data_IF_733575108169
#
_entry.id   IF_733575108169
#
_cell.length_a   1.000
_cell.length_b   1.000
_cell.length_c   1.000
_cell.angle_alpha   90.00
_cell.angle_beta   90.00
_cell.angle_gamma   90.00
#
_symmetry.space_group_name_H-M   'P 1'
#
loop_
_entity.id
_entity.type
_entity.pdbx_description
1 polymer ?
#
# COMPACT_ATOMS: atom_id res chain seq x y z
N UNK A 1 13.69 18.95 14.33
CA UNK A 1 13.79 17.19 14.57
C UNK A 1 13.18 16.79 13.33
N UNK A 2 13.98 16.19 12.08
CA UNK A 2 13.40 15.53 10.65
C UNK A 2 13.12 14.54 10.83
N UNK A 3 12.82 13.59 11.72
CA UNK A 3 12.15 12.49 11.99
C UNK A 3 12.69 10.87 11.60
N UNK A 4 13.76 11.39 11.25
CA UNK A 4 14.82 10.40 10.29
C UNK A 4 15.38 9.41 11.66
N UNK A 5 14.92 8.12 11.11
CA UNK A 5 15.60 7.39 12.17
C UNK A 5 16.52 6.31 11.00
N UNK A 6 17.95 6.40 11.46
CA UNK A 6 18.68 5.35 10.93
C UNK A 6 19.47 4.38 11.44
N UNK A 7 19.31 3.36 10.93
CA UNK A 7 19.43 2.02 11.70
C UNK A 7 20.64 0.73 10.91
N UNK A 8 21.51 0.13 11.10
CA UNK A 8 21.98 -0.73 10.49
C UNK A 8 21.92 -1.80 10.93
N UNK A 9 21.94 -3.50 9.88
CA UNK A 9 21.60 -4.50 10.03
C UNK A 9 22.75 -5.18 10.93
N UNK A 10 22.53 -6.41 11.63
CA UNK A 10 23.95 -6.88 12.16
C UNK A 10 24.17 -7.66 10.68
N UNK A 11 25.85 -7.90 10.33
CA UNK A 11 26.03 -8.62 9.36
C UNK A 11 25.32 -9.79 9.16
N UNK A 12 24.75 -10.73 10.44
CA UNK A 12 24.64 -11.96 10.24
C UNK A 12 23.21 -11.85 9.89
N UNK A 13 22.44 -10.74 9.59
CA UNK A 13 20.78 -10.39 9.59
C UNK A 13 20.83 -10.03 7.70
N UNK A 14 22.22 -9.67 6.89
CA UNK A 14 22.08 -9.32 5.91
C UNK A 14 21.24 -10.66 4.49
N UNK A 15 22.01 -11.98 4.95
CA UNK A 15 21.85 -12.82 3.86
C UNK A 15 20.19 -13.19 4.05
N UNK A 16 19.38 -12.93 5.06
CA UNK A 16 18.20 -13.24 5.41
C UNK A 16 17.35 -12.02 4.40
N UNK A 17 17.55 -11.12 4.45
CA UNK A 17 17.15 -10.08 3.87
C UNK A 17 17.55 -9.98 2.41
N UNK A 18 18.82 -10.69 1.92
CA UNK A 18 19.11 -10.55 0.49
C UNK A 18 18.66 -11.44 0.37
N UNK A 19 18.60 -12.84 0.32
CA UNK A 19 17.62 -14.11 0.38
C UNK A 19 16.56 -14.13 0.12
N UNK A 20 15.52 -13.19 0.75
CA UNK A 20 14.47 -13.00 0.82
C UNK A 20 13.52 -12.90 -0.42
N UNK A 21 14.07 -13.81 -1.61
CA UNK A 21 13.08 -13.55 -2.88
C UNK A 21 12.12 -14.40 -3.41
N UNK A 22 11.79 -15.50 -2.20
CA UNK A 22 10.73 -16.41 -2.19
C UNK A 22 9.98 -16.45 -0.45
N UNK A 23 8.99 -16.76 -0.50
CA UNK A 23 7.61 -16.74 0.61
C UNK A 23 7.68 -15.57 1.64
N UNK A 24 7.43 -14.01 1.03
CA UNK A 24 7.61 -13.61 1.80
C UNK A 24 5.99 -12.57 1.54
N UNK A 25 5.35 -12.24 2.04
CA UNK A 25 4.17 -11.45 1.60
C UNK A 25 4.08 -9.99 1.66
N UNK A 26 3.79 -9.24 0.43
CA UNK A 26 3.56 -7.87 0.22
C UNK A 26 2.23 -7.46 1.05
N UNK A 27 2.80 -6.43 2.27
CA UNK A 27 1.94 -5.70 2.94
C UNK A 27 1.52 -4.50 2.61
N UNK A 28 0.28 -3.92 2.15
CA UNK A 28 0.44 -2.27 1.93
C UNK A 28 -0.07 -1.83 3.49
N UNK A 29 0.92 -1.02 3.88
CA UNK A 29 0.98 -0.45 5.73
C UNK A 29 -0.22 0.48 5.82
N UNK A 30 -0.20 1.00 4.85
CA UNK A 30 -1.10 2.12 5.06
C UNK A 30 -3.17 1.39 5.11
N UNK A 31 -2.64 -0.11 4.66
CA UNK A 31 -4.34 -0.42 4.65
C UNK A 31 -4.35 -1.25 6.06
N UNK A 32 -2.76 -1.68 6.17
CA UNK A 32 -2.92 -2.36 7.72
C UNK A 32 -2.88 -1.66 8.85
N UNK A 33 -2.32 -0.22 8.63
CA UNK A 33 -2.80 0.92 9.51
C UNK A 33 -4.08 1.26 9.69
N UNK A 34 -4.69 1.33 8.75
CA UNK A 34 -6.07 1.45 8.75
C UNK A 34 -6.93 0.71 9.30
N UNK A 35 -6.53 -0.24 9.68
CA UNK A 35 -7.37 -1.03 10.14
C UNK A 35 -7.42 -1.13 12.10
N UNK A 36 -9.05 -0.58 12.57
CA UNK A 36 -9.18 -0.44 13.80
C UNK A 36 -9.07 -1.93 14.65
N UNK A 37 -9.04 -2.26 14.41
CA UNK A 37 -9.30 -3.68 15.33
C UNK A 37 -7.38 -5.02 14.95
N UNK A 38 -6.78 -4.84 16.18
CA UNK A 38 -6.43 -5.96 15.87
C UNK A 38 -6.28 -7.05 15.86
N UNK A 39 -7.56 -7.91 15.88
CA UNK A 39 -8.03 -9.00 15.91
C UNK A 39 -7.93 -8.78 13.71
N UNK A 40 -8.35 -8.15 13.11
CA UNK A 40 -8.37 -7.77 11.53
C UNK A 40 -7.37 -7.49 11.22
N UNK A 41 -5.87 -6.95 11.86
CA UNK A 41 -4.79 -6.32 11.52
C UNK A 41 -4.52 -7.81 11.77
N UNK A 42 -3.92 -8.72 12.13
CA UNK A 42 -3.49 -10.09 12.16
C UNK A 42 -4.33 -11.05 11.40
N UNK A 43 -5.87 -11.06 11.42
CA UNK A 43 -6.63 -11.73 9.75
C UNK A 43 -6.18 -11.36 8.71
N UNK A 44 -6.06 -9.58 8.16
CA UNK A 44 -5.42 -9.26 7.28
C UNK A 44 -4.44 -10.31 7.16
N UNK A 45 -2.95 -9.93 8.03
CA UNK A 45 -1.77 -10.49 7.09
C UNK A 45 -1.96 -12.04 7.02
N UNK A 46 -2.65 -12.61 7.71
CA UNK A 46 -2.89 -14.25 7.39
C UNK A 46 -3.15 -14.06 6.01
N UNK A 47 -4.56 -13.81 5.54
CA UNK A 47 -5.18 -14.24 4.14
C UNK A 47 -4.22 -13.60 3.58
N UNK A 48 -3.85 -12.25 3.59
CA UNK A 48 -2.60 -11.82 2.72
C UNK A 48 -1.45 -12.67 2.02
N UNK A 49 -1.02 -13.50 2.70
CA UNK A 49 -0.09 -14.66 2.68
C UNK A 49 -1.03 -15.24 1.97
N UNK A 50 -2.04 -15.80 1.55
CA UNK A 50 -2.54 -16.69 0.82
C UNK A 50 -3.67 -16.26 -0.59
N UNK A 51 -3.32 -15.16 -0.33
CA UNK A 51 -4.00 -14.22 -1.58
C UNK A 51 -4.47 -14.51 -2.93
N UNK A 52 -3.10 -15.85 -3.44
CA UNK A 52 -2.31 -16.21 -4.80
C UNK A 52 -3.45 -17.51 -4.44
N UNK A 53 -4.00 -18.00 -3.65
CA UNK A 53 -4.89 -19.27 -4.19
C UNK A 53 -6.21 -18.76 -3.83
N UNK A 54 -7.25 -19.67 -4.81
CA UNK A 54 -8.57 -19.32 -4.27
C UNK A 54 -9.42 -19.38 -3.15
N UNK A 55 -8.83 -20.10 -2.57
CA UNK A 55 -9.43 -20.52 -1.05
C UNK A 55 -8.55 -20.77 0.06
N UNK A 56 -8.35 -20.67 1.39
CA UNK A 56 -7.42 -21.63 2.55
C UNK A 56 -8.74 -22.10 3.51
N UNK A 57 -7.95 -23.15 4.03
CA UNK A 57 -8.96 -23.66 5.23
C UNK A 57 -7.74 -23.52 6.21
N UNK A 58 -8.67 -23.22 7.28
CA UNK A 58 -7.42 -23.13 8.78
C UNK A 58 -8.64 -23.92 9.81
N UNK A 59 -8.06 -25.01 10.77
CA UNK A 59 -8.60 -25.14 11.87
C UNK A 59 -9.18 -24.27 13.13
N UNK A 60 -10.24 -24.36 13.41
CA UNK A 60 -10.39 -23.16 14.35
C UNK A 60 -9.75 -22.90 15.52
N UNK A 61 -8.85 -24.14 16.09
CA UNK A 61 -7.84 -23.76 17.11
C UNK A 61 -6.41 -22.95 16.94
N UNK A 62 -5.72 -23.53 15.28
CA UNK A 62 -4.65 -22.94 15.16
C UNK A 62 -5.32 -21.27 14.56
N UNK A 63 -6.99 -20.97 14.05
CA UNK A 63 -7.13 -19.64 14.09
C UNK A 63 -7.24 -18.57 15.89
N UNK A 64 -7.65 -19.31 16.75
CA UNK A 64 -7.55 -18.77 17.92
C UNK A 64 -6.16 -18.56 18.41
N UNK A 65 -5.31 -19.15 18.41
CA UNK A 65 -4.10 -19.03 18.41
C UNK A 65 -3.49 -18.03 17.61
N UNK A 66 -3.21 -17.85 16.68
CA UNK A 66 -2.74 -17.13 15.35
C UNK A 66 -3.28 -15.87 15.81
N UNK A 67 -4.44 -15.85 16.23
CA UNK A 67 -5.59 -14.40 16.59
C UNK A 67 -5.36 -14.01 17.80
N UNK A 68 -4.51 -15.11 19.04
CA UNK A 68 -4.72 -14.79 20.10
C UNK A 68 -5.74 -14.19 21.21
N UNK A 69 -6.76 -14.77 20.92
CA UNK A 69 -8.22 -15.36 21.28
C UNK A 69 -8.17 -15.02 23.05
N UNK A 70 -8.72 -14.47 23.34
CA UNK A 70 -8.52 -14.72 24.97
C UNK A 70 -10.11 -15.81 25.40
N UNK A 71 -9.85 -16.16 26.37
CA UNK A 71 -10.63 -17.44 26.64
C UNK A 71 -12.30 -17.43 26.74
N UNK A 72 -12.53 -15.96 26.97
CA UNK A 72 -13.96 -15.17 27.05
C UNK A 72 -14.06 -15.19 25.45
N UNK A 73 -13.70 -15.55 24.64
CA UNK A 73 -14.02 -15.41 23.07
C UNK A 73 -13.98 -17.00 22.20
N UNK A 74 -13.20 -17.79 22.65
CA UNK A 74 -13.08 -19.16 22.37
C UNK A 74 -14.03 -19.81 22.05
N UNK A 75 -15.37 -19.35 22.40
CA UNK A 75 -17.10 -19.96 22.09
C UNK A 75 -17.02 -19.48 20.90
N UNK A 76 -17.33 -20.36 19.52
CA UNK A 76 -17.40 -20.07 18.22
C UNK A 76 -18.53 -18.87 18.36
N UNK A 77 -20.28 -18.84 18.58
CA UNK A 77 -20.79 -17.86 18.40
C UNK A 77 -20.15 -16.58 18.83
N UNK A 78 -19.56 -16.47 20.31
CA UNK A 78 -18.61 -15.53 20.62
C UNK A 78 -17.54 -14.71 19.62
N UNK A 79 -16.53 -15.72 19.54
CA UNK A 79 -15.74 -15.40 18.37
C UNK A 79 -16.42 -15.18 16.68
N UNK A 80 -17.53 -15.80 16.50
CA UNK A 80 -17.97 -15.49 14.78
C UNK A 80 -18.28 -13.77 15.09
N UNK A 81 -18.81 -13.54 16.23
CA UNK A 81 -19.54 -11.86 16.32
C UNK A 81 -18.63 -11.09 16.54
N UNK A 82 -17.92 -10.90 17.44
CA UNK A 82 -16.95 -10.15 17.68
C UNK A 82 -15.73 -9.93 17.14
N UNK A 83 -15.14 -11.31 16.48
CA UNK A 83 -13.99 -11.61 15.61
C UNK A 83 -14.18 -11.42 14.55
N UNK A 84 -14.91 -12.45 13.85
CA UNK A 84 -14.71 -12.66 12.54
C UNK A 84 -15.70 -11.37 11.90
N UNK A 85 -16.56 -11.58 11.79
CA UNK A 85 -17.94 -10.97 11.48
C UNK A 85 -17.00 -9.30 11.20
N UNK A 86 -16.42 -9.04 12.63
CA UNK A 86 -16.19 -7.38 12.45
C UNK A 86 -14.67 -7.17 11.87
N UNK A 87 -14.08 -8.50 11.52
CA UNK A 87 -12.13 -7.98 10.89
C UNK A 87 -12.94 -8.49 9.60
N UNK A 88 -13.96 -9.34 9.33
CA UNK A 88 -14.86 -9.51 8.19
C UNK A 88 -15.28 -7.80 6.97
N UNK A 89 -15.46 -7.12 8.26
CA UNK A 89 -16.30 -5.55 7.60
C UNK A 89 -15.13 -4.72 7.21
N UNK A 90 -14.28 -4.80 8.20
CA UNK A 90 -12.92 -3.63 8.26
C UNK A 90 -12.07 -4.20 6.98
N UNK A 91 -11.83 -5.63 7.23
CA UNK A 91 -11.05 -5.52 6.31
C UNK A 91 -11.72 -5.55 4.57
N UNK A 92 -12.85 -6.00 4.31
CA UNK A 92 -13.74 -5.62 3.15
C UNK A 92 -13.69 -4.17 2.68
N UNK A 93 -13.93 -3.82 3.59
CA UNK A 93 -14.28 -1.66 3.56
C UNK A 93 -13.10 -1.05 3.51
N UNK A 94 -11.70 -1.33 4.82
CA UNK A 94 -10.87 -0.67 4.38
C UNK A 94 -9.50 -1.30 3.77
N UNK A 95 -9.88 -2.55 3.04
CA UNK A 95 -8.19 -2.73 2.35
C UNK A 95 -8.55 -3.59 0.94
N UNK A 96 -7.78 -3.63 -0.38
CA UNK A 96 -8.01 -4.15 -1.28
C UNK A 96 -8.46 -5.66 -1.39
N UNK A 97 -8.30 -6.79 0.04
CA UNK A 97 -8.52 -8.00 -0.15
C UNK A 97 -10.26 -7.89 -0.33
N UNK A 98 -10.86 -9.05 -0.41
CA UNK A 98 -11.93 -8.90 -0.76
C UNK A 98 -12.55 -11.03 -0.39
N UNK A 99 -12.72 -10.80 0.44
CA UNK A 99 -13.07 -12.76 0.72
C UNK A 99 -14.56 -12.65 1.37
N UNK A 100 -14.60 -14.10 1.19
CA UNK A 100 -15.76 -14.81 2.15
C UNK A 100 -15.60 -15.88 2.90
N UNK A 101 -16.36 -16.47 4.07
CA UNK A 101 -15.94 -17.17 4.58
C UNK A 101 -17.05 -18.21 5.22
N UNK A 102 -16.64 -19.78 5.17
CA UNK A 102 -17.80 -20.47 5.77
C UNK A 102 -17.35 -21.55 6.81
N UNK A 103 -17.86 -21.67 8.08
CA UNK A 103 -17.75 -22.58 8.71
C UNK A 103 -18.04 -23.98 8.31
N UNK A 104 -16.95 -24.73 8.37
CA UNK A 104 -17.10 -25.90 8.06
C UNK A 104 -17.06 -26.98 9.60
N UNK A 105 -18.31 -27.61 9.68
CA UNK A 105 -18.72 -28.13 10.78
C UNK A 105 -17.90 -29.69 10.56
N UNK A 106 -17.78 -30.34 11.65
CA UNK A 106 -17.03 -31.53 12.19
C UNK A 106 -18.53 -32.20 13.31
N UNK A 107 -19.84 -32.75 12.62
CA UNK A 107 -20.84 -33.25 13.52
C UNK A 107 -21.36 -32.03 14.23
N UNK A 108 -21.58 -31.74 15.74
CA UNK A 108 -22.24 -30.78 16.25
C UNK A 108 -21.12 -29.29 15.77
N UNK A 109 -19.95 -29.38 16.55
CA UNK A 109 -18.98 -28.51 16.63
C UNK A 109 -18.24 -27.89 15.21
N UNK A 110 -18.18 -26.51 15.29
CA UNK A 110 -17.02 -26.26 13.87
C UNK A 110 -15.72 -26.70 13.96
N UNK A 111 -15.27 -27.01 13.04
CA UNK A 111 -13.81 -27.78 13.02
C UNK A 111 -12.93 -26.24 12.64
N UNK A 112 -12.93 -26.14 11.46
CA UNK A 112 -12.64 -25.25 10.87
C UNK A 112 -13.43 -23.94 9.74
N UNK A 113 -12.38 -23.17 9.29
CA UNK A 113 -12.98 -22.35 8.93
C UNK A 113 -12.21 -21.77 7.34
N UNK A 114 -13.15 -22.00 6.26
CA UNK A 114 -12.88 -21.70 4.89
C UNK A 114 -12.86 -20.24 4.63
N UNK A 115 -11.50 -19.93 4.47
CA UNK A 115 -11.89 -18.12 3.28
C UNK A 115 -11.87 -18.04 2.19
N UNK A 116 -12.71 -18.04 1.45
CA UNK A 116 -12.75 -17.88 -0.15
C UNK A 116 -12.06 -16.62 -0.84
N UNK A 117 -11.20 -16.54 -1.75
CA UNK A 117 -10.93 -15.40 -2.12
C UNK A 117 -11.57 -14.42 -3.21
N UNK A 118 -12.84 -14.00 -3.35
CA UNK A 118 -12.55 -13.00 -4.71
C UNK A 118 -11.75 -12.36 -5.60
N UNK A 119 -12.03 -11.73 -6.34
CA UNK A 119 -10.95 -11.40 -7.55
C UNK A 119 -11.03 -9.35 -6.81
N UNK A 120 -9.99 -9.31 -6.73
CA UNK A 120 -9.11 -8.00 -6.15
C UNK A 120 -10.08 -7.01 -6.82
N UNK A 121 -10.89 -6.37 -5.79
CA UNK A 121 -11.22 -4.96 -6.19
C UNK A 121 -10.18 -3.74 -6.03
N UNK A 122 -10.33 -3.09 -7.29
CA UNK A 122 -9.02 -1.34 -7.33
C UNK A 122 -9.40 -0.87 -5.77
N UNK A 123 -8.60 -0.87 -4.64
CA UNK A 123 -9.12 0.30 -3.70
C UNK A 123 -9.27 1.40 -4.04
N UNK A 124 -10.58 1.90 -4.26
CA UNK A 124 -10.44 3.63 -4.76
C UNK A 124 -9.59 4.91 -3.92
N UNK A 125 -9.47 4.51 -2.63
CA UNK A 125 -8.43 5.36 -1.79
C UNK A 125 -7.08 5.25 -2.25
N UNK A 126 -6.23 4.54 -2.71
CA UNK A 126 -5.30 4.42 -3.45
C UNK A 126 -4.98 5.08 -4.72
N UNK A 127 -6.43 4.96 -5.65
CA UNK A 127 -6.23 5.41 -6.82
C UNK A 127 -6.10 7.13 -6.68
N UNK A 128 -7.44 7.51 -5.69
CA UNK A 128 -7.47 8.93 -5.74
C UNK A 128 -6.58 9.99 -5.07
N UNK A 129 -5.51 9.27 -3.74
CA UNK A 129 -4.51 9.23 -3.60
C UNK A 129 -3.64 9.54 -4.75
N UNK A 130 -3.32 9.02 -5.65
CA UNK A 130 -2.25 8.50 -6.83
C UNK A 130 -2.89 10.16 -7.54
N UNK A 131 -4.32 9.70 -8.33
CA UNK A 131 -4.64 10.82 -8.96
C UNK A 131 -4.55 12.23 -8.84
N UNK A 132 -4.56 12.37 -7.25
CA UNK A 132 -4.36 14.12 -6.72
C UNK A 132 -2.81 14.18 -6.59
N UNK A 133 -2.42 13.08 -6.42
CA UNK A 133 -0.69 13.58 -6.50
C UNK A 133 -0.36 13.53 -8.12
N UNK A 134 -0.66 13.37 -8.91
CA UNK A 134 -0.06 13.36 -10.53
C UNK A 134 -0.79 14.83 -10.87
N UNK A 135 -1.95 15.04 -10.14
CA UNK A 135 -2.54 16.34 -10.60
C UNK A 135 -2.01 17.04 -9.89
N UNK A 136 -1.36 17.74 -8.82
CA UNK A 136 -0.67 18.06 -8.04
C UNK A 136 0.53 18.10 -8.76
N UNK A 137 1.33 17.29 -9.30
CA UNK A 137 2.25 17.05 -9.84
C UNK A 137 2.38 17.55 -11.51
N UNK A 138 0.74 17.69 -12.16
CA UNK A 138 0.82 18.40 -12.95
C UNK A 138 1.18 19.99 -13.61
N UNK A 139 -0.11 20.23 -12.29
CA UNK A 139 -0.24 21.72 -11.96
C UNK A 139 0.99 22.57 -11.71
N UNK A 140 1.83 21.42 -10.87
CA UNK A 140 3.26 22.44 -10.67
C UNK A 140 4.38 22.18 -11.81
N UNK A 141 4.64 21.24 -12.50
CA UNK A 141 4.76 21.14 -14.23
C UNK A 141 3.82 22.28 -15.31
N UNK A 142 3.07 22.74 -14.85
CA UNK A 142 2.67 23.45 -15.57
C UNK A 142 2.83 25.19 -15.53
N UNK A 143 2.90 25.39 -14.18
CA UNK A 143 3.05 26.52 -13.54
C UNK A 143 4.45 26.83 -13.92
N UNK A 144 6.19 26.18 -13.76
CA UNK A 144 6.96 26.05 -13.95
C UNK A 144 6.92 26.61 -16.14
N UNK A 145 6.13 25.72 -16.58
CA UNK A 145 6.42 26.04 -17.58
C UNK A 145 5.78 27.03 -17.42
N UNK A 146 4.64 28.00 -17.27
CA UNK A 146 4.46 29.11 -17.61
C UNK A 146 4.88 30.01 -17.13
N UNK A 147 6.11 30.11 -16.12
CA UNK A 147 7.14 30.81 -15.40
C UNK A 147 8.12 30.99 -16.27
N UNK A 148 8.56 29.98 -17.02
CA UNK A 148 9.54 29.87 -18.18
C UNK A 148 9.26 30.11 -19.60
N UNK A 149 8.10 30.58 -19.94
CA UNK A 149 7.92 31.37 -21.01
C UNK A 149 7.72 32.63 -20.72
N UNK A 150 7.16 32.79 -19.57
CA UNK A 150 7.15 34.73 -18.98
C UNK A 150 8.54 34.89 -18.84
N UNK A 151 9.06 34.31 -17.95
CA UNK A 151 10.78 35.00 -18.17
C UNK A 151 11.33 35.17 -19.23
N UNK A 152 10.97 33.91 -20.40
CA UNK A 152 11.44 34.21 -22.04
C UNK A 152 11.05 35.51 -22.66
N UNK A 153 9.87 35.58 -22.81
CA UNK A 153 8.43 37.30 -23.06
C UNK A 153 9.29 38.45 -22.81
N UNK A 154 9.89 38.25 -21.00
CA UNK A 154 10.46 40.01 -20.60
C UNK A 154 12.01 40.15 -21.22
N UNK A 155 12.69 38.68 -21.71
CA UNK A 155 14.05 38.82 -21.99
C UNK A 155 14.11 38.91 -23.57
N UNK A 156 13.04 39.25 -24.31
CA UNK A 156 12.83 40.01 -25.53
C UNK A 156 13.37 38.33 -26.24
N UNK A 157 13.16 37.32 -26.24
CA UNK A 157 13.22 35.91 -26.84
C UNK A 157 14.28 35.45 -26.78
N UNK A 158 15.72 35.87 -26.13
CA UNK A 158 17.17 35.85 -26.02
C UNK A 158 17.27 34.81 -24.92
N UNK A 159 17.86 33.84 -24.75
CA UNK A 159 18.70 33.12 -23.47
C UNK A 159 19.77 33.54 -23.86
N UNK A 160 19.78 34.85 -23.02
CA UNK A 160 21.97 35.04 -22.41
C UNK A 160 22.36 33.75 -21.60
N UNK A 161 22.96 32.46 -22.22
CA UNK A 161 23.58 31.67 -21.88
C UNK A 161 24.95 32.24 -20.51
N UNK A 162 24.71 32.87 -19.46
CA UNK A 162 25.90 33.33 -18.63
C UNK A 162 25.41 32.48 -17.37
N UNK A 163 26.31 31.77 -17.11
CA UNK A 163 27.12 31.01 -15.85
C UNK A 163 26.01 30.29 -14.50
N UNK A 164 24.64 31.19 -14.80
CA UNK A 164 23.49 30.76 -13.71
C UNK A 164 23.24 28.84 -14.67
N UNK A 165 23.83 28.44 -14.83
CA UNK A 165 23.09 27.31 -16.06
C UNK A 165 22.05 25.91 -15.38
N UNK A 166 22.40 25.91 -14.05
CA UNK A 166 21.66 24.31 -13.30
C UNK A 166 20.60 24.57 -13.45
N UNK A 167 19.66 25.98 -13.11
CA UNK A 167 18.13 25.69 -12.41
C UNK A 167 17.14 26.77 -13.07
N UNK A 168 17.41 28.08 -14.21
CA UNK A 168 16.90 28.54 -14.88
C UNK A 168 16.90 27.35 -16.34
N UNK A 169 18.45 26.88 -17.30
CA UNK A 169 18.49 26.77 -18.45
C UNK A 169 18.07 25.15 -18.18
N UNK A 170 17.39 24.32 -17.38
CA UNK A 170 16.96 22.99 -17.18
C UNK A 170 16.03 22.80 -17.24
N UNK A 171 15.15 23.95 -16.58
CA UNK A 171 13.92 24.08 -17.27
C UNK A 171 13.40 25.09 -18.36
N UNK A 172 14.15 25.64 -19.19
CA UNK A 172 14.21 25.89 -20.44
C UNK A 172 14.10 25.07 -21.38
N UNK A 173 15.17 24.07 -21.69
CA UNK A 173 15.92 23.27 -22.30
C UNK A 173 14.30 21.44 -22.25
N UNK A 174 13.66 21.51 -21.01
CA UNK A 174 12.59 20.74 -21.13
C UNK A 174 11.60 21.47 -21.99
N UNK A 175 10.92 22.51 -22.23
CA UNK A 175 10.05 22.62 -23.01
C UNK A 175 10.49 24.03 -24.44
N UNK A 176 11.97 23.53 -24.86
CA UNK A 176 12.21 24.12 -26.01
C UNK A 176 13.02 23.05 -27.32
N UNK A 177 11.97 23.10 -28.33
CA UNK A 177 12.69 22.33 -29.48
C UNK A 177 14.26 22.57 -29.43
N UNK A 178 14.90 21.59 -29.42
CA UNK A 178 16.59 21.35 -30.00
C UNK A 178 17.18 22.58 -30.92
N UNK A 179 16.59 22.75 -31.66
CA UNK A 179 17.13 23.79 -32.57
C UNK A 179 17.41 24.87 -32.54
N UNK A 180 17.04 25.65 -31.22
CA UNK A 180 17.21 26.98 -31.21
C UNK A 180 18.43 27.67 -30.21
N UNK A 181 19.33 26.18 -29.92
CA UNK A 181 20.06 26.72 -28.68
C UNK A 181 21.39 26.62 -29.06
N UNK A 182 21.35 26.20 -30.70
CA UNK A 182 22.87 26.47 -30.85
C UNK A 182 22.94 27.89 -31.93
N UNK A 183 23.47 28.68 -31.09
CA UNK A 183 24.03 29.88 -31.10
C UNK A 183 24.56 30.55 -30.08
#
# INVERSE_FOLDING_TARGET
YDGVITGEFHRDLVPFFIGARRFFTRLNLQQYMDLPSIYSQRLFTYLKSWDDKPEVEIILTELHDMLDTPETLKRYPDFRRFVLEKAHKDITEKTSLNYEWEPIKQGRAVASIRFIFSQKKAFPVVKKKLDDAKEKQSQRNNAAAVTAMNCFKERGGTCQGGHQKKTICGICLKFRPQESCQK
#
